data_IF_325176168622
#
_entry.id   IF_325176168622
#
_cell.length_a   1.000
_cell.length_b   1.000
_cell.length_c   1.000
_cell.angle_alpha   90.00
_cell.angle_beta   90.00
_cell.angle_gamma   90.00
#
_symmetry.space_group_name_H-M   'P 1'
#
loop_
_entity.id
_entity.type
_entity.pdbx_description
1 polymer ?
#
# COMPACT_ATOMS: atom_id res chain seq x y z
N UNK A 1 -11.72 63.60 15.99
CA UNK A 1 -11.90 62.16 16.58
C UNK A 1 -12.88 61.18 15.62
N UNK A 2 -12.95 60.60 16.02
CA UNK A 2 -13.44 59.23 15.07
C UNK A 2 -12.54 59.14 13.61
N UNK A 3 -11.18 57.99 13.75
CA UNK A 3 -11.78 56.27 13.97
C UNK A 3 -12.27 56.02 11.85
N UNK A 4 -11.98 55.36 11.23
CA UNK A 4 -11.90 53.91 11.23
C UNK A 4 -10.68 53.18 9.70
N UNK A 5 -9.73 52.53 10.10
CA UNK A 5 -8.98 51.71 9.43
C UNK A 5 -9.21 50.92 8.01
N UNK A 6 -8.79 51.10 7.29
CA UNK A 6 -8.47 49.92 5.70
C UNK A 6 -9.39 48.96 6.03
N UNK A 7 -9.30 48.38 4.93
CA UNK A 7 -10.33 47.50 4.92
C UNK A 7 -8.92 45.79 4.03
N UNK A 8 -8.63 45.39 5.22
CA UNK A 8 -7.78 44.26 4.55
C UNK A 8 -8.73 42.70 4.79
N UNK A 9 -9.68 42.70 4.26
CA UNK A 9 -10.37 41.21 3.95
C UNK A 9 -9.60 39.90 2.99
N UNK A 10 -9.69 38.99 3.97
CA UNK A 10 -8.63 37.61 3.15
C UNK A 10 -9.38 37.27 1.78
N UNK A 11 -8.15 37.19 1.43
CA UNK A 11 -8.46 36.47 -0.36
C UNK A 11 -9.24 34.91 -0.06
N UNK A 12 -10.73 35.06 -0.78
CA UNK A 12 -10.97 33.60 -0.88
C UNK A 12 -9.94 32.77 -2.53
N UNK A 13 -9.66 31.94 -1.88
CA UNK A 13 -8.69 31.02 -2.76
C UNK A 13 -9.10 29.70 -2.89
N UNK A 14 -10.07 29.18 -3.54
CA UNK A 14 -10.41 28.05 -3.25
C UNK A 14 -9.18 26.55 -3.73
N UNK A 15 -8.39 26.40 -2.20
CA UNK A 15 -7.52 25.59 -2.23
C UNK A 15 -8.42 24.39 -2.64
N UNK A 16 -8.38 23.96 -3.78
CA UNK A 16 -8.94 22.19 -3.81
C UNK A 16 -8.51 21.03 -2.66
N UNK A 17 -9.86 20.39 -2.27
CA UNK A 17 -10.07 19.58 -1.25
C UNK A 17 -9.34 18.33 -1.54
N UNK A 18 -7.81 18.14 -1.84
CA UNK A 18 -7.16 17.01 -1.73
C UNK A 18 -7.34 16.04 -0.60
N UNK A 19 -7.83 14.51 -1.64
CA UNK A 19 -8.39 13.75 -0.43
C UNK A 19 -6.93 13.68 0.55
N UNK A 20 -7.00 13.92 2.21
CA UNK A 20 -6.14 13.05 2.96
C UNK A 20 -5.23 12.12 2.60
N UNK A 21 -3.75 12.69 2.01
CA UNK A 21 -2.53 11.68 1.91
C UNK A 21 -2.75 10.41 2.85
N UNK A 22 -2.75 9.65 3.06
CA UNK A 22 -2.94 8.31 3.69
C UNK A 22 -1.70 8.79 5.07
N UNK A 23 -2.90 8.82 6.28
CA UNK A 23 -2.01 8.87 7.22
C UNK A 23 -0.64 8.38 7.11
N UNK A 24 0.30 8.61 7.27
CA UNK A 24 1.95 7.88 7.44
C UNK A 24 1.63 7.84 9.00
N UNK A 25 1.32 7.23 9.45
CA UNK A 25 1.58 6.65 10.93
C UNK A 25 2.10 5.01 10.98
N UNK A 26 3.54 5.60 11.79
CA UNK A 26 4.66 4.87 11.96
C UNK A 26 5.43 3.72 11.59
N UNK A 27 6.34 4.05 11.42
CA UNK A 27 8.08 3.86 10.76
C UNK A 27 8.41 2.71 11.56
N UNK A 28 8.07 1.96 12.42
CA UNK A 28 7.98 0.46 12.78
C UNK A 28 7.55 -0.53 12.75
N UNK A 29 6.10 -0.23 12.58
CA UNK A 29 5.01 -1.58 12.41
C UNK A 29 5.05 -1.70 10.94
N UNK A 30 4.84 -2.85 10.33
CA UNK A 30 4.70 -3.86 9.51
C UNK A 30 3.34 -3.18 9.27
N UNK A 31 2.67 -2.96 8.04
CA UNK A 31 1.30 -2.56 7.20
C UNK A 31 0.24 -3.59 7.38
N UNK A 32 -0.81 -3.26 7.56
CA UNK A 32 -1.54 -4.38 7.48
C UNK A 32 -1.82 -5.74 5.85
N UNK A 33 -0.71 -5.34 4.98
CA UNK A 33 -0.34 -5.88 4.20
C UNK A 33 0.42 -6.92 4.16
N UNK A 34 1.81 -6.39 5.07
CA UNK A 34 2.76 -6.92 5.29
C UNK A 34 2.75 -8.12 6.35
N UNK A 35 2.10 -7.83 7.99
CA UNK A 35 1.58 -8.28 8.49
C UNK A 35 0.63 -9.85 8.22
N UNK A 36 -0.07 -9.67 7.22
CA UNK A 36 -0.60 -10.44 6.47
C UNK A 36 -0.10 -11.27 5.61
N UNK A 37 1.38 -10.93 4.86
CA UNK A 37 2.38 -11.55 4.13
C UNK A 37 3.32 -12.25 5.03
N UNK A 38 3.64 -11.70 6.18
CA UNK A 38 4.34 -12.62 7.30
C UNK A 38 3.79 -13.82 7.67
N UNK A 39 2.59 -13.56 7.98
CA UNK A 39 1.53 -14.82 8.78
C UNK A 39 1.11 -15.92 7.82
N UNK A 40 1.64 -15.74 6.38
CA UNK A 40 1.54 -16.83 5.29
C UNK A 40 2.64 -17.33 5.60
N UNK A 41 3.51 -17.50 5.92
CA UNK A 41 5.13 -18.33 5.88
C UNK A 41 5.56 -18.07 4.74
N UNK A 42 5.24 -17.73 3.64
CA UNK A 42 6.14 -17.35 2.86
C UNK A 42 6.54 -15.81 2.02
N UNK A 43 7.08 -15.28 3.18
CA UNK A 43 7.81 -13.28 2.70
C UNK A 43 8.65 -13.70 2.26
N UNK A 44 9.54 -14.80 2.26
CA UNK A 44 10.92 -14.39 1.78
C UNK A 44 10.29 -14.66 -0.31
N UNK A 45 9.53 -15.85 -0.30
CA UNK A 45 9.17 -15.61 -1.76
C UNK A 45 8.22 -14.12 -2.39
N UNK A 46 7.55 -13.93 -1.19
CA UNK A 46 6.84 -12.79 -1.49
C UNK A 46 7.98 -11.39 -1.76
N UNK A 47 8.76 -11.01 -0.82
CA UNK A 47 10.27 -10.25 -1.17
C UNK A 47 10.72 -10.32 -2.24
N UNK A 48 10.88 -11.67 -2.91
CA UNK A 48 11.83 -11.79 -4.09
C UNK A 48 10.72 -11.64 -5.26
N UNK A 49 9.59 -11.46 -5.22
CA UNK A 49 8.36 -12.07 -6.08
C UNK A 49 8.66 -9.93 -6.71
N UNK A 50 8.58 -9.15 -5.25
CA UNK A 50 8.24 -8.24 -5.16
C UNK A 50 9.77 -7.20 -5.88
N UNK A 51 10.86 -7.79 -5.10
CA UNK A 51 12.60 -7.42 -5.93
C UNK A 51 12.07 -7.28 -7.53
N UNK A 52 11.74 -8.33 -7.64
CA UNK A 52 11.81 -8.69 -9.30
C UNK A 52 11.11 -7.45 -9.77
N UNK A 53 9.53 -7.10 -9.81
CA UNK A 53 8.92 -6.08 -9.94
C UNK A 53 9.47 -5.05 -9.86
N UNK A 54 9.94 -4.85 -9.05
CA UNK A 54 10.39 -3.26 -8.67
C UNK A 54 11.75 -3.13 -9.47
N UNK A 55 12.58 -4.43 -9.80
CA UNK A 55 13.84 -4.56 -10.91
C UNK A 55 13.43 -4.16 -12.41
N UNK A 56 12.68 -4.75 -12.95
CA UNK A 56 11.69 -5.13 -13.98
C UNK A 56 10.51 -4.23 -14.49
N UNK A 57 9.88 -3.93 -13.52
CA UNK A 57 8.49 -3.30 -13.44
C UNK A 57 7.56 -3.81 -14.67
N UNK A 58 7.77 -4.88 -15.00
CA UNK A 58 6.64 -6.10 -15.64
C UNK A 58 6.81 -7.48 -14.47
N UNK A 59 5.44 -7.47 -14.39
CA UNK A 59 5.19 -9.24 -13.65
C UNK A 59 5.50 -10.28 -14.27
N UNK A 60 4.96 -9.86 -15.47
CA UNK A 60 5.42 -10.86 -16.64
C UNK A 60 6.58 -11.47 -17.08
N UNK A 61 7.74 -10.74 -16.57
CA UNK A 61 8.88 -10.93 -16.51
C UNK A 61 9.44 -12.00 -15.37
N UNK A 62 8.74 -11.72 -13.92
CA UNK A 62 8.92 -12.60 -12.84
C UNK A 62 8.14 -13.84 -12.90
N UNK A 63 7.97 -14.60 -13.89
CA UNK A 63 7.05 -15.74 -13.40
C UNK A 63 7.80 -16.78 -13.05
N UNK A 64 9.03 -17.07 -12.62
CA UNK A 64 9.87 -17.96 -12.33
C UNK A 64 9.66 -17.11 -10.10
N UNK A 65 9.61 -16.22 -10.06
CA UNK A 65 9.16 -16.02 -8.31
C UNK A 65 7.81 -15.89 -8.26
N UNK A 66 6.65 -15.66 -9.37
CA UNK A 66 5.55 -15.81 -9.16
C UNK A 66 5.60 -17.46 -8.60
N UNK A 67 6.05 -18.66 -9.17
CA UNK A 67 5.81 -19.74 -9.25
C UNK A 67 6.24 -20.55 -7.86
N UNK A 68 7.45 -19.67 -7.27
CA UNK A 68 7.73 -20.23 -6.03
C UNK A 68 6.99 -19.63 -5.03
N UNK A 69 6.45 -18.08 -5.27
CA UNK A 69 5.22 -17.99 -4.48
C UNK A 69 4.12 -18.81 -4.04
N UNK A 70 3.55 -19.07 -5.69
CA UNK A 70 2.73 -20.41 -5.48
C UNK A 70 2.54 -21.45 -4.89
N UNK A 71 4.14 -22.05 -5.22
CA UNK A 71 4.19 -23.21 -4.42
C UNK A 71 4.38 -23.38 -2.66
N UNK A 72 4.96 -21.94 -1.91
CA UNK A 72 5.12 -21.87 -0.76
C UNK A 72 4.01 -21.94 -0.56
N UNK A 73 2.78 -20.63 -0.90
CA UNK A 73 1.37 -20.61 -0.50
C UNK A 73 0.77 -21.80 -0.74
N UNK A 74 0.37 -22.73 -1.42
CA UNK A 74 -0.02 -24.17 -1.68
C UNK A 74 0.68 -25.44 -0.40
N UNK A 75 1.87 -25.12 -0.27
CA UNK A 75 2.61 -25.77 1.06
C UNK A 75 2.30 -25.28 2.51
N UNK A 76 2.20 -24.31 2.30
CA UNK A 76 1.51 -23.53 3.11
C UNK A 76 -0.03 -23.88 4.14
N UNK A 77 -0.53 -24.20 3.16
CA UNK A 77 -2.22 -24.56 3.03
C UNK A 77 -2.93 -22.92 3.10
N UNK A 78 -2.56 -21.82 2.07
CA UNK A 78 -3.31 -20.92 2.25
C UNK A 78 -3.98 -20.26 1.25
N UNK A 79 -4.83 -21.39 0.37
CA UNK A 79 -6.00 -21.71 -0.70
C UNK A 79 -6.63 -21.06 0.13
N UNK A 80 -7.17 -21.32 1.04
CA UNK A 80 -8.48 -20.67 2.10
C UNK A 80 -8.37 -18.81 2.55
N UNK A 81 -7.18 -18.73 2.11
CA UNK A 81 -7.10 -16.72 2.59
C UNK A 81 -6.95 -16.37 0.73
N UNK A 82 -7.11 -16.83 -0.08
CA UNK A 82 -7.94 -16.74 -1.50
C UNK A 82 -9.07 -17.03 -1.52
N UNK A 83 -10.25 -17.41 -1.27
CA UNK A 83 -11.53 -17.75 -1.46
C UNK A 83 -12.20 -16.32 -0.88
N UNK A 84 -11.70 -15.62 -2.09
CA UNK A 84 -13.05 -14.37 -1.81
C UNK A 84 -15.00 -15.67 -2.15
N UNK A 85 -15.78 -15.64 -1.26
CA UNK A 85 -16.83 -15.53 -1.39
C UNK A 85 -17.26 -14.40 -1.97
N UNK A 86 -17.66 -14.16 -3.14
CA UNK A 86 -18.60 -13.02 -3.11
C UNK A 86 -19.73 -12.46 -2.25
N UNK A 87 -19.11 -11.64 -2.01
CA UNK A 87 -19.77 -10.93 -1.04
C UNK A 87 -20.95 -9.57 -1.37
#
# INVERSE_FOLDING_TARGET
>A
MGSSASKDGPANEPKQQLPPAAQVEDDDEPDEWDKRIFSTGCAAENTKLTDCYFEKKDWRLCKTEMERFRHCWKQQGNDKRTDMTDA
#
